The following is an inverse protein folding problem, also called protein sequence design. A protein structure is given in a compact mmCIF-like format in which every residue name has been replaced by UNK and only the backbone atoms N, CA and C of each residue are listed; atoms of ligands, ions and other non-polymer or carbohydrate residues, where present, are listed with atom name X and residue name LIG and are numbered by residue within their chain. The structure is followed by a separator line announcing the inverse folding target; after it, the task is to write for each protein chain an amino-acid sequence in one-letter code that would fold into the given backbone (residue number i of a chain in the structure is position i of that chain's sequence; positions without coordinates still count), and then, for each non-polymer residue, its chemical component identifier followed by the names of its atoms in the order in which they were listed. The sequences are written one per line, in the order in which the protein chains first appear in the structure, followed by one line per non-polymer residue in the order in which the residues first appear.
data_IF_901430010754
#
_entry.id   IF_901430010754
#
_cell.length_a   1.000
_cell.length_b   1.000
_cell.length_c   1.000
_cell.angle_alpha   90.00
_cell.angle_beta   90.00
_cell.angle_gamma   90.00
#
_symmetry.space_group_name_H-M   'P 1'
#
loop_
_entity.id
_entity.type
_entity.pdbx_description
1 polymer ?
#
# COMPACT_ATOMS: atom_id res chain seq x y z
N UNK A 1 -4.99 10.42 9.15
CA UNK A 1 -5.56 9.74 7.77
C UNK A 1 -5.81 8.31 7.98
N UNK A 2 -6.89 8.56 6.55
CA UNK A 2 -7.11 7.22 6.72
C UNK A 2 -6.64 6.58 6.27
N UNK A 3 -6.83 4.65 5.94
CA UNK A 3 -6.11 3.70 5.39
C UNK A 3 -5.94 3.85 3.87
N UNK A 4 -7.31 4.69 3.70
CA UNK A 4 -7.08 4.66 1.90
C UNK A 4 -6.40 6.06 1.36
N UNK A 5 -6.05 7.02 2.38
CA UNK A 5 -5.41 8.08 2.25
C UNK A 5 -4.03 7.78 2.72
N UNK A 6 -3.73 6.43 3.29
CA UNK A 6 -2.31 6.12 3.22
C UNK A 6 -1.75 5.33 2.37
N UNK A 7 -3.04 4.75 1.81
CA UNK A 7 -2.84 3.87 0.47
C UNK A 7 -2.31 4.83 -0.55
N UNK A 8 -2.98 5.50 -0.95
CA UNK A 8 -3.17 7.02 -1.66
C UNK A 8 -1.54 7.65 -1.38
N UNK A 9 -1.15 8.25 -0.38
CA UNK A 9 0.09 8.81 -0.23
C UNK A 9 0.82 7.59 -0.58
N UNK A 10 1.25 6.87 -0.16
CA UNK A 10 2.49 5.65 -0.56
C UNK A 10 2.54 5.13 -1.84
N UNK A 11 1.21 4.98 -2.50
CA UNK A 11 1.23 4.88 -4.39
C UNK A 11 2.15 6.29 -4.86
N UNK A 12 1.26 7.04 -4.17
CA UNK A 12 2.30 8.51 -4.91
C UNK A 12 3.52 8.58 -4.34
N UNK A 13 4.18 8.10 -3.97
CA UNK A 13 5.40 8.63 -3.57
C UNK A 13 6.24 7.90 -4.37
N UNK A 14 7.48 9.19 -4.15
CA UNK A 14 8.73 8.44 -5.80
C UNK A 14 9.15 6.94 -5.77
N UNK A 15 9.27 7.00 -4.07
CA UNK A 15 9.90 5.71 -3.72
C UNK A 15 9.19 4.57 -4.46
N UNK A 16 7.68 4.45 -3.86
CA UNK A 16 7.39 3.51 -4.49
C UNK A 16 6.56 3.36 -6.14
N UNK A 17 6.75 4.26 -7.18
CA UNK A 17 6.83 4.24 -7.82
C UNK A 17 8.10 3.73 -8.61
N UNK A 18 9.21 4.30 -8.00
CA UNK A 18 10.80 3.44 -8.66
C UNK A 18 10.48 2.34 -8.80
N UNK A 19 9.63 1.27 -7.29
CA UNK A 19 9.97 0.54 -6.91
C UNK A 19 9.09 -0.98 -8.00
N UNK A 20 7.98 -0.03 -8.27
CA UNK A 20 6.71 -0.50 -9.04
C UNK A 20 7.56 -0.35 -10.86
N UNK A 21 8.23 0.01 -11.11
CA UNK A 21 8.98 0.44 -12.80
C UNK A 21 9.78 -0.72 -12.69
N UNK A 22 10.16 -1.30 -11.32
CA UNK A 22 11.37 -2.20 -11.74
C UNK A 22 10.89 -3.37 -12.58
N UNK A 23 11.32 -4.43 -13.51
CA UNK A 23 10.55 -5.18 -14.21
C UNK A 23 11.66 -6.59 -13.46
N UNK A 24 11.21 -7.22 -12.44
CA UNK A 24 11.54 -8.10 -11.37
C UNK A 24 10.09 -8.66 -10.80
N UNK A 25 10.81 -9.53 -9.63
CA UNK A 25 9.60 -9.77 -8.96
C UNK A 25 9.13 -8.87 -7.82
N UNK A 26 10.00 -8.42 -7.36
CA UNK A 26 9.78 -7.00 -6.66
C UNK A 26 8.59 -6.26 -7.07
N UNK A 27 8.90 -5.40 -8.15
CA UNK A 27 8.27 -4.61 -8.89
C UNK A 27 6.78 -4.77 -9.48
N UNK A 28 7.04 -6.15 -9.55
CA UNK A 28 5.56 -7.01 -10.07
C UNK A 28 4.58 -6.99 -8.79
N UNK A 29 5.22 -7.04 -7.46
CA UNK A 29 4.28 -7.12 -6.35
C UNK A 29 3.55 -5.01 -6.50
N UNK A 30 4.65 -4.50 -6.26
CA UNK A 30 3.92 -3.19 -6.01
C UNK A 30 2.45 -3.08 -7.49
N UNK A 31 3.13 -3.38 -8.56
CA UNK A 31 2.23 -3.29 -9.33
C UNK A 31 0.73 -3.84 -9.32
N UNK A 32 0.64 -4.74 -8.71
CA UNK A 32 -0.24 -5.99 -8.26
C UNK A 32 -0.95 -5.25 -6.76
N UNK A 33 -0.19 -4.64 -6.42
CA UNK A 33 -0.44 -4.09 -4.90
C UNK A 33 -1.64 -2.60 -6.35
N UNK A 34 -1.30 -2.08 -6.45
CA UNK A 34 -1.80 -0.71 -7.05
C UNK A 34 -3.16 -1.81 -7.87
N UNK A 35 -2.67 -2.40 -8.67
CA UNK A 35 -4.33 -3.15 -9.74
C UNK A 35 -5.60 -3.44 -8.77
N UNK A 36 -4.77 -4.32 -7.78
CA UNK A 36 -5.86 -4.75 -6.25
C UNK A 36 -6.67 -3.75 -5.61
N UNK A 37 -6.05 -2.55 -5.55
CA UNK A 37 -6.23 -0.90 -4.75
C UNK A 37 -7.46 -0.47 -5.59
N UNK A 38 -7.29 -0.58 -6.90
CA UNK A 38 -7.76 0.41 -8.12
C UNK A 38 -9.09 -0.97 -8.49
N UNK A 39 -8.69 -2.07 -8.19
CA UNK A 39 -10.05 -3.13 -8.73
C UNK A 39 -10.88 -3.17 -7.46
N UNK A 40 -10.60 -2.45 -6.25
CA UNK A 40 -11.62 -2.73 -4.77
C UNK A 40 -11.21 -4.19 -4.13
N UNK A 41 -10.51 -4.76 -4.82
CA UNK A 41 -9.86 -6.25 -4.07
C UNK A 41 -9.12 -6.34 -3.43
N UNK A 42 -8.10 -5.04 -2.96
CA UNK A 42 -6.87 -4.72 -1.62
C UNK A 42 -7.66 -5.08 -0.12
N UNK A 43 -7.88 -6.22 0.59
CA UNK A 43 -8.17 -6.74 1.85
C UNK A 43 -7.50 -5.84 2.49
N UNK A 44 -7.95 -5.02 3.29
CA UNK A 44 -7.31 -4.14 4.42
C UNK A 44 -6.37 -4.74 5.31
N UNK A 45 -6.48 -6.50 5.65
CA UNK A 45 -4.83 -6.63 6.26
C UNK A 45 -3.69 -6.47 5.35
N UNK A 46 -3.80 -6.96 4.50
CA UNK A 46 -3.05 -6.97 2.89
C UNK A 46 -2.08 -5.31 2.87
N UNK A 47 -3.66 -4.70 2.88
CA UNK A 47 -2.81 -3.22 3.13
C UNK A 47 -2.22 -2.60 4.25
N UNK A 48 -2.28 -2.93 5.55
CA UNK A 48 -2.15 -2.43 6.82
C UNK A 48 -0.51 -3.55 6.51
N UNK A 49 -0.19 -4.56 6.12
CA UNK A 49 0.88 -4.98 6.52
C UNK A 49 1.92 -4.38 5.39
N UNK A 50 1.03 -3.86 4.17
CA UNK A 50 1.72 -3.75 3.06
C UNK A 50 2.64 -1.68 3.38
N UNK A 51 1.62 -1.22 4.63
CA UNK A 51 1.87 0.10 4.86
C UNK A 51 3.09 -0.35 5.97
N UNK A 52 2.91 -1.02 7.29
CA UNK A 52 4.14 -1.62 7.88
C UNK A 52 5.33 -1.27 7.18
N UNK A 53 5.55 -2.50 6.20
CA UNK A 53 6.76 -2.61 5.71
C UNK A 53 7.57 -1.61 4.96
N UNK A 54 6.53 -0.58 4.73
CA UNK A 54 7.17 0.77 4.56
C UNK A 54 7.09 2.13 5.63
N UNK A 55 7.11 1.46 6.64
CA UNK A 55 7.28 2.63 7.72
C UNK A 55 6.03 3.42 8.44
N UNK A 56 5.11 2.72 8.03
CA UNK A 56 3.30 3.79 8.48
C UNK A 56 3.83 2.70 9.96
N UNK A 57 3.30 3.30 10.89
CA UNK A 57 2.94 3.10 12.13
C UNK A 57 0.99 3.46 12.12
N UNK A 58 0.64 1.80 12.24
CA UNK A 58 -1.36 2.31 12.33
C UNK A 58 -1.29 1.94 14.05
N UNK A 59 -2.09 2.80 13.88
CA UNK A 59 -3.22 3.21 15.70
C UNK A 59 -4.35 2.56 15.27
N UNK A 60 -4.95 1.39 15.93
CA UNK A 60 -6.18 0.68 16.33
C UNK A 60 -6.84 1.37 17.16
N UNK A 61 -7.81 2.57 17.03
CA UNK A 61 -8.69 2.91 18.26
C UNK A 61 -9.95 1.89 18.25
N UNK A 62 -9.58 1.11 19.28
CA UNK A 62 -11.44 0.41 19.69
C UNK A 62 -12.64 1.30 19.56
N UNK A 63 -13.50 1.15 19.28
CA UNK A 63 -14.55 2.16 19.21
C UNK A 63 -15.02 1.82 20.93
N UNK A 64 -15.21 3.13 21.34
CA UNK A 64 -15.66 3.75 22.76
C UNK A 64 -17.09 3.28 23.08
#
# INVERSE_FOLDING_TARGET
MTLQEAIEHLINSEGFKNMAKQKNSTGSKYRMFINRHKSGELKNGAAVDFLIEHGYKIEVRKPK
#
